data_IF_892206128382
#
_entry.id   IF_892206128382
#
_cell.length_a   1.000
_cell.length_b   1.000
_cell.length_c   1.000
_cell.angle_alpha   90.00
_cell.angle_beta   90.00
_cell.angle_gamma   90.00
#
_symmetry.space_group_name_H-M   'P 1'
#
loop_
_entity.id
_entity.type
_entity.pdbx_description
1 polymer ?
#
# COMPACT_ATOMS: atom_id res chain seq x y z
N UNK A 1 5.33 -13.26 -19.81
CA UNK A 1 6.25 -13.61 -19.65
C UNK A 1 6.91 -13.20 -18.10
N UNK A 2 7.03 -11.77 -18.19
CA UNK A 2 7.16 -11.60 -16.53
C UNK A 2 6.37 -12.51 -15.50
N UNK A 3 5.35 -12.30 -15.88
CA UNK A 3 4.14 -13.22 -14.53
C UNK A 3 3.88 -14.69 -14.86
N UNK A 4 4.13 -14.79 -15.68
CA UNK A 4 4.23 -16.47 -16.24
C UNK A 4 5.52 -16.90 -15.22
N UNK A 5 6.86 -16.52 -15.12
CA UNK A 5 8.17 -16.54 -14.70
C UNK A 5 7.70 -16.33 -13.24
N UNK A 6 6.52 -15.44 -12.79
CA UNK A 6 6.51 -15.27 -11.04
C UNK A 6 5.03 -16.66 -10.54
N UNK A 7 4.43 -17.29 -11.58
CA UNK A 7 3.47 -18.06 -11.34
C UNK A 7 4.23 -19.36 -11.05
N UNK A 8 5.38 -19.59 -12.09
CA UNK A 8 6.44 -20.78 -12.01
C UNK A 8 7.07 -20.80 -10.21
N UNK A 9 7.56 -19.50 -10.36
CA UNK A 9 8.58 -19.26 -8.88
C UNK A 9 7.39 -19.75 -7.65
N UNK A 10 6.27 -19.36 -7.77
CA UNK A 10 4.98 -19.34 -6.96
C UNK A 10 5.06 -21.00 -6.39
N UNK A 11 4.51 -21.93 -7.19
CA UNK A 11 4.70 -22.93 -7.48
C UNK A 11 5.60 -23.74 -7.14
N UNK A 12 6.53 -23.24 -7.26
CA UNK A 12 7.95 -23.97 -7.09
C UNK A 12 8.36 -23.78 -5.29
N UNK A 13 7.86 -22.67 -4.66
CA UNK A 13 7.73 -22.45 -3.24
C UNK A 13 6.44 -23.00 -2.71
N UNK A 14 5.71 -23.50 -3.35
CA UNK A 14 4.37 -23.85 -2.48
C UNK A 14 4.72 -25.35 -2.93
N UNK A 15 5.30 -26.02 -3.76
CA UNK A 15 5.58 -27.35 -3.90
C UNK A 15 6.83 -27.85 -3.09
N UNK A 16 7.31 -27.53 -2.70
CA UNK A 16 8.78 -27.49 -1.35
C UNK A 16 7.95 -27.23 0.10
N UNK A 17 7.21 -26.23 0.49
CA UNK A 17 6.49 -26.21 1.64
C UNK A 17 5.10 -27.04 1.74
N UNK A 18 4.89 -27.56 1.07
CA UNK A 18 3.96 -28.77 0.91
C UNK A 18 4.73 -30.02 1.44
N UNK A 19 6.08 -30.18 0.62
CA UNK A 19 6.28 -31.50 1.24
C UNK A 19 7.04 -31.25 2.45
N UNK A 20 7.87 -30.12 3.06
CA UNK A 20 7.85 -29.71 4.26
C UNK A 20 6.69 -30.05 5.44
N UNK A 21 5.52 -29.18 5.05
CA UNK A 21 4.43 -30.06 5.83
C UNK A 21 4.38 -31.21 5.92
N UNK A 22 4.58 -31.71 5.14
CA UNK A 22 4.32 -33.36 5.64
C UNK A 22 5.37 -33.98 6.48
N UNK A 23 6.87 -33.40 6.24
CA UNK A 23 7.97 -34.44 6.78
C UNK A 23 7.81 -33.83 8.70
N UNK A 24 7.22 -32.53 8.93
CA UNK A 24 7.51 -32.08 10.04
C UNK A 24 5.84 -32.71 10.53
N UNK A 25 5.20 -33.25 10.25
CA UNK A 25 3.42 -33.65 10.71
C UNK A 25 2.88 -32.51 11.33
N UNK A 26 3.17 -31.08 10.20
CA UNK A 26 2.72 -29.68 11.13
C UNK A 26 1.02 -29.59 10.73
N UNK A 27 0.59 -30.32 10.04
CA UNK A 27 -1.26 -30.10 9.78
C UNK A 27 -1.05 -31.65 9.03
N UNK A 28 -2.88 -31.81 9.56
CA UNK A 28 -3.66 -33.32 8.63
C UNK A 28 -3.91 -32.68 7.68
N UNK A 29 -3.87 -31.17 6.96
CA UNK A 29 -4.57 -30.37 5.98
C UNK A 29 -3.85 -29.95 5.32
N UNK A 30 -3.08 -30.08 5.03
CA UNK A 30 -1.82 -28.82 3.95
C UNK A 30 -2.72 -28.04 3.26
N UNK A 31 -3.52 -28.69 2.28
CA UNK A 31 -4.42 -27.61 1.70
C UNK A 31 -5.15 -26.44 1.76
N UNK A 32 -5.83 -26.26 3.28
CA UNK A 32 -6.49 -25.36 3.65
C UNK A 32 -4.92 -24.50 3.97
N UNK A 33 -4.08 -24.87 4.66
CA UNK A 33 -2.95 -24.04 5.02
C UNK A 33 -2.21 -22.86 3.70
N UNK A 34 -2.53 -23.80 3.18
CA UNK A 34 -2.10 -23.38 1.29
C UNK A 34 -2.98 -22.39 0.72
N UNK A 35 -4.06 -22.64 0.86
CA UNK A 35 -5.13 -21.63 0.87
C UNK A 35 -5.59 -20.47 1.43
N UNK A 36 -5.32 -20.57 2.89
CA UNK A 36 -4.82 -19.48 3.48
C UNK A 36 -3.52 -18.27 3.22
N UNK A 37 -2.33 -19.35 2.63
CA UNK A 37 -1.08 -18.59 2.49
C UNK A 37 -1.59 -17.74 1.07
N UNK A 38 -1.89 -18.34 0.31
CA UNK A 38 -2.63 -17.62 -1.13
C UNK A 38 -3.71 -16.54 -0.90
N UNK A 39 -4.48 -16.52 0.11
CA UNK A 39 -5.48 -15.80 0.54
C UNK A 39 -5.25 -14.52 1.31
N UNK A 40 -3.64 -14.53 1.83
CA UNK A 40 -3.30 -13.51 2.27
C UNK A 40 -2.25 -12.83 1.34
N UNK A 41 -1.62 -13.70 0.72
CA UNK A 41 -0.83 -12.97 -0.28
C UNK A 41 -0.96 -12.69 -1.57
N UNK A 42 -1.86 -13.60 -2.38
CA UNK A 42 -2.19 -13.38 -3.88
C UNK A 42 -1.33 -13.75 -4.76
N UNK A 43 -0.33 -14.88 -4.27
CA UNK A 43 0.55 -15.48 -5.20
C UNK A 43 1.91 -14.62 -4.68
N UNK A 44 2.22 -13.19 -3.78
CA UNK A 44 3.32 -12.38 -4.24
C UNK A 44 4.06 -13.27 -3.71
N UNK A 45 5.28 -13.62 -4.79
CA UNK A 45 6.26 -14.60 -4.47
C UNK A 45 7.59 -14.44 -2.70
N UNK A 46 7.50 -13.16 -2.92
CA UNK A 46 8.25 -12.74 -1.45
C UNK A 46 7.15 -13.06 -0.05
N UNK A 47 5.88 -12.94 -0.23
CA UNK A 47 5.36 -12.79 0.85
C UNK A 47 4.82 -14.30 1.06
N UNK A 48 4.46 -15.18 -0.24
CA UNK A 48 4.49 -16.52 0.22
C UNK A 48 5.74 -16.96 0.53
N UNK A 49 6.87 -16.77 -0.13
CA UNK A 49 7.81 -17.60 0.77
C UNK A 49 8.07 -17.24 2.30
N UNK A 50 8.03 -15.92 2.68
CA UNK A 50 7.97 -15.26 4.00
C UNK A 50 7.10 -16.07 5.08
N UNK A 51 5.71 -16.21 4.77
CA UNK A 51 5.11 -16.87 5.63
C UNK A 51 4.78 -18.18 5.31
N UNK A 52 5.52 -19.07 4.38
CA UNK A 52 5.57 -20.08 4.31
C UNK A 52 6.36 -20.46 5.41
N UNK A 53 7.93 -19.64 5.66
CA UNK A 53 8.88 -20.11 6.10
C UNK A 53 8.46 -19.65 7.69
N UNK A 54 7.70 -19.01 8.13
CA UNK A 54 6.67 -18.64 9.49
C UNK A 54 6.32 -19.71 9.51
N UNK A 55 5.32 -20.00 8.92
CA UNK A 55 4.66 -21.15 9.31
C UNK A 55 5.85 -22.44 9.73
N UNK A 56 6.44 -22.94 8.95
CA UNK A 56 7.68 -24.24 9.30
C UNK A 56 8.40 -23.55 10.83
N UNK A 57 8.54 -22.59 10.63
CA UNK A 57 9.72 -22.16 12.25
C UNK A 57 8.40 -22.38 13.42
N UNK A 58 7.56 -21.94 13.49
CA UNK A 58 6.37 -22.00 14.38
C UNK A 58 6.75 -23.22 14.60
N UNK A 59 6.89 -23.64 16.13
CA UNK A 59 6.90 -24.87 16.88
C UNK A 59 5.41 -25.39 17.00
N UNK A 60 4.29 -24.85 17.19
CA UNK A 60 2.55 -25.32 17.52
C UNK A 60 2.92 -26.06 16.16
N UNK A 61 2.05 -27.24 16.19
CA UNK A 61 1.33 -28.05 14.80
C UNK A 61 -0.03 -27.01 14.89
N UNK A 62 -0.35 -27.30 13.53
CA UNK A 62 -1.57 -26.75 13.37
C UNK A 62 -2.85 -27.69 13.38
N UNK A 63 -3.54 -27.12 14.25
CA UNK A 63 -5.10 -28.11 14.99
C UNK A 63 -5.82 -27.89 13.40
N UNK A 64 -6.66 -29.41 13.07
CA UNK A 64 -7.91 -29.51 12.10
C UNK A 64 -8.73 -28.30 12.50
N UNK A 65 -9.24 -27.64 11.40
CA UNK A 65 -10.31 -26.43 11.59
C UNK A 65 -9.74 -25.00 11.83
N UNK A 66 -8.43 -25.01 12.74
CA UNK A 66 -7.85 -23.91 13.22
C UNK A 66 -6.75 -23.11 12.21
N UNK A 67 -6.76 -23.67 10.92
CA UNK A 67 -5.69 -23.51 10.01
C UNK A 67 -5.54 -21.48 9.48
N UNK A 68 -7.11 -21.71 9.32
CA UNK A 68 -7.18 -19.78 8.86
C UNK A 68 -6.61 -18.69 9.92
N UNK A 69 -7.74 -19.14 11.52
CA UNK A 69 -6.90 -18.52 12.89
C UNK A 69 -5.44 -18.20 12.96
N UNK A 70 -5.04 -19.78 12.36
CA UNK A 70 -3.17 -19.88 12.98
C UNK A 70 -2.61 -18.84 11.77
N UNK A 71 -2.66 -19.03 10.65
CA UNK A 71 -2.23 -18.35 9.50
C UNK A 71 -2.52 -16.94 9.66
N UNK A 72 -3.85 -16.29 10.17
CA UNK A 72 -4.04 -14.89 10.38
C UNK A 72 -3.58 -14.46 11.37
N UNK A 73 -3.39 -15.08 12.53
CA UNK A 73 -2.40 -14.62 13.74
C UNK A 73 -0.79 -14.53 13.51
N UNK A 74 -0.45 -15.03 12.59
CA UNK A 74 1.27 -15.32 11.93
C UNK A 74 0.95 -14.01 11.57
N UNK A 75 -0.03 -13.69 10.26
CA UNK A 75 -0.04 -12.39 9.76
C UNK A 75 -0.18 -11.46 10.38
N UNK A 76 -0.78 -11.30 11.73
CA UNK A 76 -1.10 -10.32 12.11
C UNK A 76 -0.31 -9.78 12.85
N UNK A 77 0.74 -10.80 13.73
CA UNK A 77 2.00 -10.77 14.46
C UNK A 77 3.38 -10.09 14.07
N UNK A 78 3.36 -11.11 12.75
CA UNK A 78 4.89 -10.83 11.97
C UNK A 78 4.60 -9.50 10.59
N UNK A 79 3.54 -9.63 10.31
CA UNK A 79 3.54 -8.70 8.96
C UNK A 79 2.58 -7.70 9.45
N UNK A 80 2.04 -7.36 10.10
CA UNK A 80 1.06 -6.38 10.41
C UNK A 80 1.39 -5.34 10.94
N UNK A 81 1.42 -6.38 12.82
CA UNK A 81 1.77 -5.40 13.74
C UNK A 81 2.30 -4.18 13.74
N UNK A 82 3.77 -5.69 14.01
CA UNK A 82 5.00 -4.71 13.79
C UNK A 82 6.14 -4.51 12.74
N UNK A 83 5.20 -4.40 11.25
CA UNK A 83 5.99 -4.44 9.90
C UNK A 83 7.28 -3.65 9.96
N UNK A 84 7.14 -2.74 10.66
CA UNK A 84 8.30 -1.46 10.22
C UNK A 84 9.73 -2.03 11.00
N UNK A 85 9.58 -3.29 11.91
CA UNK A 85 10.45 -3.60 12.35
C UNK A 85 11.01 -4.80 12.47
N UNK A 86 9.69 -5.61 12.17
CA UNK A 86 9.78 -7.22 12.03
C UNK A 86 11.06 -7.61 10.86
N UNK A 87 11.91 -8.60 10.73
CA UNK A 87 12.51 -9.40 9.68
C UNK A 87 11.56 -9.49 8.65
N UNK A 88 10.75 -10.57 8.75
CA UNK A 88 9.67 -11.22 7.97
C UNK A 88 9.18 -10.14 7.38
N UNK A 89 9.01 -9.01 7.82
CA UNK A 89 8.38 -8.01 6.70
C UNK A 89 9.52 -6.84 6.29
N UNK A 90 10.38 -7.25 5.84
CA UNK A 90 11.57 -6.61 5.05
C UNK A 90 10.91 -6.45 3.38
N UNK A 91 10.62 -7.24 3.11
CA UNK A 91 9.71 -6.66 1.90
C UNK A 91 8.55 -5.69 1.94
N UNK A 92 8.21 -5.29 3.04
CA UNK A 92 6.79 -4.33 3.21
C UNK A 92 7.71 -2.88 3.49
N UNK A 93 8.86 -3.14 4.52
CA UNK A 93 9.94 -1.72 4.43
C UNK A 93 10.44 -1.64 3.42
N UNK A 94 10.85 -1.99 2.20
CA UNK A 94 11.57 -2.14 1.18
C UNK A 94 10.28 -1.44 0.14
N UNK A 95 8.70 -2.12 0.18
CA UNK A 95 8.15 -1.32 -0.42
C UNK A 95 7.82 0.46 -0.10
N UNK A 96 7.99 0.40 1.37
CA UNK A 96 7.37 1.80 1.89
C UNK A 96 8.55 2.65 2.14
N UNK A 97 9.92 2.09 2.23
CA UNK A 97 11.26 2.87 1.96
C UNK A 97 11.25 3.65 0.47
N UNK A 98 10.26 3.22 -1.05
CA UNK A 98 10.55 3.21 -2.41
C UNK A 98 9.34 3.78 -2.58
N UNK A 99 7.99 3.99 -1.53
CA UNK A 99 6.92 4.87 -1.96
C UNK A 99 7.50 6.29 -1.54
N UNK A 100 8.35 6.30 -0.33
CA UNK A 100 8.43 7.28 -0.04
C UNK A 100 10.13 8.64 -0.34
N UNK A 101 10.29 7.34 -1.24
CA UNK A 101 11.56 7.53 -1.95
C UNK A 101 11.59 7.53 -3.41
N UNK A 102 10.88 7.71 -4.23
CA UNK A 102 10.60 7.50 -5.25
C UNK A 102 11.14 8.63 -6.31
N UNK A 103 12.80 8.05 -7.26
CA UNK A 103 12.76 8.59 -7.65
C UNK A 103 11.65 9.28 -9.19
N UNK A 104 10.75 8.36 -9.45
CA UNK A 104 9.91 8.57 -10.89
C UNK A 104 8.82 9.35 -10.50
N UNK A 105 8.21 9.55 -9.53
CA UNK A 105 7.56 11.12 -9.29
C UNK A 105 7.54 11.43 -7.17
N UNK A 106 7.46 12.07 -7.66
CA UNK A 106 6.90 12.85 -5.93
C UNK A 106 6.06 11.75 -4.91
N UNK A 107 6.13 11.78 -3.94
CA UNK A 107 5.67 10.67 -2.93
C UNK A 107 4.35 10.68 -2.83
N UNK A 108 3.86 12.41 -2.81
CA UNK A 108 2.37 12.69 -2.11
C UNK A 108 1.78 12.70 -3.17
N UNK A 109 2.00 12.42 -4.52
CA UNK A 109 1.02 12.18 -5.71
C UNK A 109 1.01 11.38 -6.22
N UNK A 110 2.29 10.22 -5.68
CA UNK A 110 2.40 8.81 -5.62
C UNK A 110 1.47 8.46 -4.43
N UNK A 111 0.96 9.20 -3.41
CA UNK A 111 0.14 7.98 -2.25
C UNK A 111 -1.40 8.82 -2.45
N UNK A 112 -1.76 9.96 -2.76
CA UNK A 112 -2.82 10.23 -3.62
C UNK A 112 -3.41 9.15 -4.69
N UNK A 113 -2.70 8.88 -5.39
CA UNK A 113 -3.19 7.94 -6.55
C UNK A 113 -3.41 6.38 -6.02
N UNK A 114 -2.48 6.26 -4.84
CA UNK A 114 -2.81 4.76 -4.59
C UNK A 114 -3.89 4.86 -3.28
N UNK A 115 -3.86 6.36 -2.33
CA UNK A 115 -5.43 6.90 -1.96
C UNK A 115 -6.51 6.16 -2.72
N UNK A 116 -6.51 6.86 -4.07
CA UNK A 116 -7.87 6.64 -4.91
C UNK A 116 -7.99 5.14 -5.14
N UNK A 117 -7.16 4.15 -5.50
CA UNK A 117 -6.67 2.58 -5.85
C UNK A 117 -7.10 2.16 -4.69
N UNK A 118 -6.99 2.77 -3.10
CA UNK A 118 -7.93 2.07 -1.95
C UNK A 118 -9.24 2.48 -1.91
N UNK A 119 -9.38 3.25 -2.21
CA UNK A 119 -10.83 3.77 -2.14
C UNK A 119 -11.91 3.32 -2.85
N UNK A 120 -11.76 3.10 -4.21
CA UNK A 120 -12.18 3.19 -5.26
C UNK A 120 -12.00 1.52 -6.04
N UNK A 121 -12.79 0.37 -5.66
CA UNK A 121 -12.89 -0.86 -6.22
C UNK A 121 -12.65 -0.65 -7.57
N UNK A 122 -11.69 -1.54 -8.14
CA UNK A 122 -11.55 -1.58 -9.78
C UNK A 122 -11.43 -0.25 -10.29
N UNK A 123 -10.54 0.64 -10.13
CA UNK A 123 -10.57 2.24 -10.55
C UNK A 123 -9.41 2.05 -11.68
N UNK A 124 -10.12 2.69 -12.77
CA UNK A 124 -9.48 2.70 -14.30
C UNK A 124 -8.13 2.70 -14.25
N UNK A 125 -7.68 1.83 -14.79
CA UNK A 125 -5.90 2.58 -15.22
C UNK A 125 -6.10 3.81 -16.07
N UNK A 126 -5.07 4.71 -16.35
CA UNK A 126 -4.68 6.05 -16.86
C UNK A 126 -3.52 6.19 -17.32
N UNK A 127 -2.84 5.24 -16.99
CA UNK A 127 -1.04 5.65 -17.61
C UNK A 127 -0.74 6.62 -17.19
N UNK A 128 -1.42 6.98 -15.91
CA UNK A 128 -0.25 8.13 -15.07
C UNK A 128 1.28 7.46 -14.19
N UNK A 129 2.19 8.54 -14.69
CA UNK A 129 3.38 8.18 -13.46
C UNK A 129 3.49 8.00 -12.43
N UNK A 130 2.28 8.45 -11.71
CA UNK A 130 1.98 7.67 -10.38
C UNK A 130 1.51 6.08 -10.25
N UNK A 131 0.24 5.59 -11.16
CA UNK A 131 -0.17 4.24 -11.74
C UNK A 131 1.05 3.18 -11.81
N UNK A 132 1.99 3.96 -12.73
CA UNK A 132 3.07 3.31 -13.25
C UNK A 132 3.96 2.99 -12.29
N UNK A 133 4.29 4.01 -11.63
CA UNK A 133 4.93 3.32 -10.83
C UNK A 133 4.88 2.77 -9.47
N UNK A 134 3.16 2.75 -9.05
CA UNK A 134 2.53 1.76 -8.14
C UNK A 134 2.83 0.37 -8.59
N UNK A 135 2.33 -0.03 -10.04
CA UNK A 135 2.58 -1.20 -10.58
C UNK A 135 3.87 -1.39 -10.83
N UNK A 136 4.56 -0.69 -11.07
CA UNK A 136 6.32 -1.16 -10.87
C UNK A 136 7.01 -1.50 -9.24
N UNK A 137 5.98 -1.08 -8.55
CA UNK A 137 6.71 -1.43 -7.16
C UNK A 137 5.85 -2.51 -6.72
N UNK A 138 4.69 -2.76 -7.41
CA UNK A 138 3.72 -3.71 -7.19
C UNK A 138 2.62 -4.10 -5.96
N UNK A 139 2.75 -2.55 -5.64
CA UNK A 139 1.67 -2.55 -4.41
C UNK A 139 0.46 -3.02 -5.05
N UNK A 140 0.22 -2.37 -6.23
CA UNK A 140 -1.38 -2.98 -6.67
C UNK A 140 -1.30 -3.49 -8.51
N UNK A 141 -2.09 -4.22 -8.67
CA UNK A 141 -1.54 -4.79 -10.12
C UNK A 141 -3.19 -4.65 -11.18
N UNK A 142 -2.73 -4.31 -11.82
CA UNK A 142 -3.89 -4.21 -13.36
C UNK A 142 -4.60 -5.40 -13.82
N UNK A 143 -5.60 -5.58 -13.50
CA UNK A 143 -6.81 -7.05 -14.48
C UNK A 143 -7.47 -6.30 -15.10
N UNK A 144 -7.44 -6.60 -16.25
CA UNK A 144 -9.00 -6.28 -17.18
C UNK A 144 -8.80 -4.49 -17.63
N UNK A 145 -7.88 -3.74 -17.57
CA UNK A 145 -7.59 -2.08 -17.37
C UNK A 145 -8.28 -1.70 -16.40
N UNK A 146 -8.24 -2.31 -15.17
CA UNK A 146 -8.36 -1.52 -13.89
C UNK A 146 -7.44 -2.44 -12.62
N UNK A 147 -7.95 -1.11 -11.66
CA UNK A 147 -6.10 -1.32 -10.76
C UNK A 147 -6.84 -1.70 -9.30
N UNK A 148 -6.09 -2.77 -8.72
CA UNK A 148 -6.66 -2.80 -7.36
C UNK A 148 -5.18 -3.26 -6.57
N UNK A 149 -5.52 -2.94 -5.36
CA UNK A 149 -4.50 -3.25 -4.22
C UNK A 149 -3.52 -4.37 -4.35
N UNK A 150 -2.41 -4.94 -4.17
CA UNK A 150 -2.01 -6.28 -4.62
C UNK A 150 -2.58 -7.29 -4.11
N UNK A 151 -2.30 -7.06 -2.77
CA UNK A 151 -2.90 -8.27 -1.90
C UNK A 151 -3.15 -7.77 -0.39
N UNK A 152 -4.20 -8.55 0.66
CA UNK A 152 -4.91 -8.05 1.76
C UNK A 152 -3.82 -7.72 3.24
N UNK A 153 -2.65 -8.23 2.40
CA UNK A 153 -1.10 -8.04 3.34
C UNK A 153 -1.28 -5.96 3.32
N UNK A 154 -0.96 -5.99 2.02
CA UNK A 154 -0.45 -4.60 1.28
C UNK A 154 -1.62 -3.71 1.89
N UNK A 155 -2.81 -4.05 2.23
CA UNK A 155 -4.65 -3.32 2.13
C UNK A 155 -4.48 -3.03 3.83
N UNK A 156 -4.17 -3.81 4.69
CA UNK A 156 -4.06 -3.85 5.85
C UNK A 156 -2.66 -3.22 6.03
N UNK A 157 -1.66 -3.24 5.80
CA UNK A 157 -0.21 -2.28 6.22
C UNK A 157 -0.63 -0.87 5.33
N UNK A 158 -0.66 -0.33 4.62
CA UNK A 158 -0.66 0.50 3.66
C UNK A 158 -2.25 1.10 3.33
N UNK A 159 -2.78 0.51 4.92
CA UNK A 159 -4.39 1.22 4.81
C UNK A 159 -4.66 2.89 4.91
N UNK A 160 -6.12 3.51 4.62
CA UNK A 160 -6.14 4.36 4.97
C UNK A 160 -5.88 5.68 6.08
N UNK A 161 -5.27 5.14 7.97
CA UNK A 161 -4.71 5.52 8.21
C UNK A 161 -3.21 5.64 8.02
N UNK A 162 -3.08 4.41 7.99
CA UNK A 162 -1.53 4.58 7.61
C UNK A 162 -1.30 6.23 6.36
N UNK A 163 -1.57 5.80 4.90
CA UNK A 163 -1.93 7.21 4.62
C UNK A 163 -2.26 8.71 4.57
N UNK A 164 -3.04 8.33 5.46
CA UNK A 164 -3.45 9.80 6.43
C UNK A 164 -2.20 10.48 6.74
N UNK A 165 -1.90 9.72 7.82
CA UNK A 165 -0.34 10.04 8.63
C UNK A 165 0.43 10.23 7.18
N UNK A 166 0.89 9.32 6.73
CA UNK A 166 2.18 9.66 5.57
C UNK A 166 1.84 11.15 5.04
N UNK A 167 0.54 11.03 4.40
CA UNK A 167 0.34 12.27 3.44
C UNK A 167 0.83 13.71 4.33
N UNK A 168 0.47 14.17 5.44
CA UNK A 168 0.10 14.91 6.76
C UNK A 168 1.66 14.93 6.95
N UNK A 169 2.51 14.34 7.06
CA UNK A 169 4.01 14.27 7.29
C UNK A 169 4.48 14.66 6.10
N UNK A 170 4.10 14.41 5.00
CA UNK A 170 4.66 15.02 3.84
C UNK A 170 4.21 16.72 3.77
N UNK A 171 2.98 16.77 3.45
CA UNK A 171 2.32 18.13 3.31
C UNK A 171 1.22 18.69 4.51
N UNK A 172 1.97 19.62 5.24
CA UNK A 172 1.08 20.44 6.37
C UNK A 172 -0.66 20.46 6.03
N UNK A 173 -1.08 20.86 4.44
CA UNK A 173 -2.04 20.49 4.15
C UNK A 173 -2.79 19.71 3.50
N UNK A 174 -2.10 18.31 3.69
CA UNK A 174 -2.62 17.10 2.49
C UNK A 174 -3.85 16.80 2.96
N UNK A 175 -5.11 16.92 3.70
CA UNK A 175 -6.08 16.47 4.18
C UNK A 175 -6.88 17.55 2.75
N UNK A 176 -6.70 19.14 2.99
CA UNK A 176 -7.44 19.85 2.71
C UNK A 176 -7.09 19.81 0.97
N UNK A 177 -6.01 19.82 0.11
CA UNK A 177 -5.98 19.06 -1.15
C UNK A 177 -6.25 18.19 -1.76
N UNK A 178 -6.35 17.33 -0.75
CA UNK A 178 -7.19 16.20 -1.29
C UNK A 178 -8.94 16.01 -1.01
N UNK A 179 -9.19 16.59 -0.33
CA UNK A 179 -10.73 16.93 -0.08
C UNK A 179 -10.88 17.51 -1.63
N UNK A 180 -10.45 18.68 -1.99
CA UNK A 180 -10.63 20.16 -2.57
C UNK A 180 -10.55 18.89 -4.11
N UNK A 181 -9.13 18.23 -4.18
CA UNK A 181 -9.25 17.18 -5.60
C UNK A 181 -10.38 16.73 -6.06
N UNK A 182 -11.04 15.76 -4.67
CA UNK A 182 -12.14 14.66 -4.71
C UNK A 182 -13.58 15.67 -5.06
N UNK A 183 -13.13 17.02 -4.84
CA UNK A 183 -14.48 17.67 -5.12
C UNK A 183 -14.37 18.33 -6.81
N UNK A 184 -13.42 17.73 -7.88
CA UNK A 184 -13.37 18.00 -8.79
C UNK A 184 -13.09 19.52 -8.78
N UNK A 185 -11.80 20.19 -7.51
CA UNK A 185 -11.68 21.26 -7.51
C UNK A 185 -12.61 22.63 -7.25
N UNK A 186 -14.16 22.21 -6.98
CA UNK A 186 -15.30 23.07 -6.73
C UNK A 186 -15.20 23.31 -5.19
N UNK A 187 -14.91 22.60 -4.35
CA UNK A 187 -15.13 23.05 -2.67
C UNK A 187 -14.49 23.71 -2.08
N UNK A 188 -14.82 25.20 -2.13
CA UNK A 188 -13.93 26.00 -1.47
C UNK A 188 -13.92 25.89 -0.12
N UNK A 189 -14.57 25.13 0.50
CA UNK A 189 -14.89 24.97 1.98
C UNK A 189 -13.61 24.26 2.65
N UNK A 190 -12.61 23.70 1.47
CA UNK A 190 -11.40 22.92 1.42
C UNK A 190 -10.40 23.77 1.44
N UNK A 191 -10.70 25.10 1.14
CA UNK A 191 -9.64 25.91 0.61
C UNK A 191 -8.57 26.64 2.06
N UNK A 192 -7.44 27.12 1.74
CA UNK A 192 -6.37 27.41 2.83
C UNK A 192 -6.95 29.16 3.10
N UNK A 193 -7.20 29.17 4.35
CA UNK A 193 -7.77 30.59 4.88
C UNK A 193 -6.74 30.96 6.00
N UNK A 194 -6.11 32.03 5.96
CA UNK A 194 -5.41 33.14 7.36
C UNK A 194 -4.04 32.51 7.78
N UNK A 195 -3.59 32.22 8.93
CA UNK A 195 -2.64 31.43 9.28
C UNK A 195 -2.32 30.24 8.49
N UNK A 196 -3.14 29.12 8.41
CA UNK A 196 -2.66 27.84 7.71
C UNK A 196 -1.98 28.16 6.37
N UNK A 197 -2.54 29.27 5.67
CA UNK A 197 -2.48 29.16 4.27
C UNK A 197 -1.02 30.20 4.20
N UNK A 198 -0.67 30.57 5.46
CA UNK A 198 0.42 31.81 5.55
C UNK A 198 1.33 30.42 6.00
N UNK A 199 1.60 29.41 6.66
CA UNK A 199 2.36 27.89 6.91
C UNK A 199 2.62 27.02 6.00
N UNK A 200 1.44 27.09 4.92
CA UNK A 200 0.87 26.31 3.60
C UNK A 200 2.47 26.97 2.72
N UNK A 201 2.33 28.42 2.50
CA UNK A 201 3.19 29.11 1.27
C UNK A 201 4.53 29.13 2.28
N UNK A 202 4.73 29.55 3.58
CA UNK A 202 6.09 29.11 3.97
C UNK A 202 6.42 27.82 3.54
N UNK A 203 5.55 26.76 3.75
CA UNK A 203 6.41 25.61 3.62
C UNK A 203 6.79 25.45 2.50
N UNK A 204 6.20 25.73 1.52
CA UNK A 204 6.73 25.45 -0.31
C UNK A 204 7.67 26.11 -0.46
N UNK A 205 8.28 27.45 0.51
CA UNK A 205 9.75 28.31 -0.23
C UNK A 205 10.76 27.49 0.55
N UNK A 206 10.43 26.42 0.88
CA UNK A 206 11.86 25.59 0.97
C UNK A 206 11.77 24.13 -0.13
N UNK A 207 10.86 24.21 -0.99
CA UNK A 207 10.59 22.99 -1.58
C UNK A 207 10.94 23.24 -3.37
N UNK A 208 11.25 22.10 -3.54
CA UNK A 208 11.75 22.24 -5.01
C UNK A 208 10.48 22.59 -5.99
N UNK A 209 9.95 22.37 -7.21
CA UNK A 209 9.15 22.76 -8.48
C UNK A 209 7.59 21.98 -7.54
N UNK A 210 6.85 23.08 -7.24
CA UNK A 210 5.45 22.15 -7.50
C UNK A 210 4.68 21.27 -8.23
N UNK A 211 3.93 20.56 -8.23
CA UNK A 211 2.97 19.96 -9.32
C UNK A 211 1.87 21.30 -9.47
N UNK A 212 1.22 21.07 -10.72
CA UNK A 212 0.69 21.78 -11.29
C UNK A 212 -0.68 21.87 -10.16
N UNK A 213 -1.48 21.14 -9.85
CA UNK A 213 -2.63 20.70 -9.40
C UNK A 213 -2.76 21.45 -7.57
N UNK A 214 -1.03 21.35 -7.22
CA UNK A 214 -0.79 21.93 -5.55
C UNK A 214 -0.49 23.27 -5.95
N UNK A 215 0.16 24.11 -6.93
CA UNK A 215 0.56 25.27 -7.31
C UNK A 215 -1.14 25.96 -7.57
N UNK A 216 -2.36 24.95 -8.51
CA UNK A 216 -3.78 25.60 -8.53
C UNK A 216 -4.56 26.00 -7.19
N UNK A 217 -4.46 24.86 -6.24
CA UNK A 217 -4.63 24.71 -4.86
C UNK A 217 -4.40 25.99 -3.85
N UNK A 218 -3.18 26.19 -4.26
CA UNK A 218 -2.53 27.49 -2.88
C UNK A 218 -2.84 28.88 -4.08
N UNK A 219 -2.96 28.42 -5.09
CA UNK A 219 -3.42 30.17 -5.59
C UNK A 219 -4.82 30.64 -5.71
N UNK A 220 -5.84 29.26 -5.96
CA UNK A 220 -6.87 29.26 -5.55
C UNK A 220 -7.25 29.84 -3.82
N UNK A 221 -6.59 29.52 -2.87
CA UNK A 221 -6.56 29.74 -1.58
C UNK A 221 -5.91 30.68 -1.52
N UNK A 222 -5.17 31.33 -2.04
CA UNK A 222 -4.89 33.28 -1.58
C UNK A 222 -5.82 33.67 -2.35
N UNK A 223 -6.92 33.35 -3.36
CA UNK A 223 -7.45 34.28 -4.21
C UNK A 223 -8.74 34.52 -3.40
N UNK A 224 -9.09 33.11 -2.79
CA UNK A 224 -10.24 32.77 -1.80
C UNK A 224 -10.13 33.90 -0.39
N UNK A 225 -8.59 33.73 0.16
CA UNK A 225 -8.79 34.60 1.19
C UNK A 225 -8.62 36.30 1.03
N UNK A 226 -8.16 36.39 0.00
CA UNK A 226 -8.34 37.82 -0.48
C UNK A 226 -9.60 38.20 -0.73
N UNK A 227 -11.05 37.41 -1.15
CA UNK A 227 -12.28 37.78 -1.33
C UNK A 227 -12.96 37.90 0.06
N UNK A 228 -12.74 37.02 1.18
CA UNK A 228 -12.87 37.23 2.61
C UNK A 228 -12.71 37.93 3.97
N UNK A 229 -11.50 38.32 3.16
CA UNK A 229 -10.97 40.02 3.98
C UNK A 229 -11.56 41.51 4.04
#
# INVERSE_FOLDING_TARGET
>A
MVLEQQEERTIRILEKFVLELKKREKTSTPQLVIQQVLYWTDCHPSLVLTLCQLILQAESPINPNEEKVYVEQLVQQYLIKNWQTQKAAEPLQKIHAKLLNSQNCDPFWLLLSYQQILQVDDLAYNSSTEQQELLRLRLVIKRQEKLRVYNRIYQEVFNSMWLEKTLNDLRPYAREISAWLASDCQDASQLLLGEVLTEALNWTKGKGKLNFQENNFLIASQVFNLRGS
#
